data_IF_632455742628
#
_entry.id   IF_632455742628
#
_cell.length_a   1.000
_cell.length_b   1.000
_cell.length_c   1.000
_cell.angle_alpha   90.00
_cell.angle_beta   90.00
_cell.angle_gamma   90.00
#
_symmetry.space_group_name_H-M   'P 1'
#
loop_
_entity.id
_entity.type
_entity.pdbx_description
1 polymer ?
#
# COMPACT_ATOMS: atom_id res chain seq x y z
N UNK A 1 -18.14 3.83 -16.32
CA UNK A 1 -16.72 4.10 -16.23
C UNK A 1 -15.92 2.95 -16.33
N UNK A 2 -14.62 3.08 -17.16
CA UNK A 2 -13.51 1.67 -16.82
C UNK A 2 -12.35 2.63 -15.95
N UNK A 3 -12.23 1.11 -15.76
CA UNK A 3 -11.13 1.76 -14.69
C UNK A 3 -9.58 1.31 -15.19
N UNK A 4 -8.64 2.52 -14.58
CA UNK A 4 -7.62 2.66 -15.22
C UNK A 4 -6.78 2.25 -14.78
N UNK A 5 -5.65 1.61 -15.73
CA UNK A 5 -4.14 0.55 -15.29
C UNK A 5 -2.80 1.35 -15.66
N UNK A 6 -2.12 1.14 -15.03
CA UNK A 6 -0.74 1.54 -15.51
C UNK A 6 0.54 1.07 -14.75
N UNK A 7 1.95 1.57 -15.71
CA UNK A 7 3.05 0.72 -15.09
C UNK A 7 3.68 1.72 -14.64
N UNK A 8 4.57 1.74 -13.47
CA UNK A 8 5.49 3.16 -13.41
C UNK A 8 7.48 2.35 -13.39
N UNK A 9 7.83 2.40 -13.27
CA UNK A 9 9.53 1.97 -12.87
C UNK A 9 10.07 2.63 -11.92
N UNK A 10 9.60 2.23 -10.63
CA UNK A 10 10.53 2.79 -10.14
C UNK A 10 11.65 2.15 -9.45
N UNK A 11 12.96 2.79 -8.35
CA UNK A 11 13.98 2.18 -7.57
C UNK A 11 13.44 0.19 -6.77
N UNK A 12 12.64 0.53 -6.94
CA UNK A 12 12.15 -0.64 -5.78
C UNK A 12 11.20 -1.86 -6.95
N UNK A 13 11.10 -1.65 -8.29
CA UNK A 13 10.56 -2.36 -9.68
C UNK A 13 9.67 -1.46 -10.27
N UNK A 14 9.13 -2.34 -11.13
CA UNK A 14 7.84 -2.21 -11.56
C UNK A 14 6.51 -1.90 -10.51
N UNK A 15 6.10 -0.80 -10.48
CA UNK A 15 4.41 -0.41 -9.70
C UNK A 15 3.31 -0.49 -10.75
N UNK A 16 2.70 -0.97 -10.50
CA UNK A 16 1.80 -1.69 -11.20
C UNK A 16 0.15 -0.71 -10.26
N UNK A 17 -0.44 -0.20 -11.11
CA UNK A 17 -1.36 0.68 -10.36
C UNK A 17 -2.92 0.23 -11.04
N UNK A 18 -3.75 0.22 -10.59
CA UNK A 18 -5.61 0.32 -11.00
C UNK A 18 -6.18 1.14 -10.09
N UNK A 19 -7.06 1.96 -11.10
CA UNK A 19 -7.75 3.20 -9.88
C UNK A 19 -9.37 3.25 -11.00
N UNK A 20 -9.87 3.75 -10.24
CA UNK A 20 -11.47 4.66 -10.98
C UNK A 20 -11.56 5.77 -10.27
N UNK A 21 -11.19 6.50 -11.63
CA UNK A 21 -11.10 7.80 -11.44
C UNK A 21 -10.03 8.39 -10.33
N UNK A 22 -9.66 9.09 -9.71
CA UNK A 22 -8.85 9.69 -8.87
C UNK A 22 -8.65 8.31 -7.52
N UNK A 23 -9.60 7.06 -7.44
CA UNK A 23 -9.18 6.47 -6.15
C UNK A 23 -7.78 5.22 -6.75
N UNK A 24 -7.13 4.83 -6.17
CA UNK A 24 -6.43 3.73 -6.12
C UNK A 24 -7.45 2.74 -5.81
N UNK A 25 -7.28 1.21 -6.52
CA UNK A 25 -8.08 0.29 -5.92
C UNK A 25 -7.08 -0.78 -5.74
N UNK A 26 -6.12 -0.90 -5.95
CA UNK A 26 -5.05 -1.40 -6.63
C UNK A 26 -3.91 -0.86 -6.88
N UNK A 27 -1.87 -1.68 -5.63
CA UNK A 27 -1.06 -1.11 -6.31
C UNK A 27 -0.23 -2.56 -5.83
N UNK A 28 1.20 -2.69 -7.18
CA UNK A 28 1.82 -4.66 -6.19
C UNK A 28 2.93 -3.86 -7.53
N UNK A 29 3.64 -4.74 -6.87
CA UNK A 29 5.20 -5.36 -7.12
C UNK A 29 5.36 -6.41 -8.14
N UNK A 30 4.39 -6.40 -8.65
CA UNK A 30 4.00 -8.24 -8.70
C UNK A 30 3.78 -8.21 -10.34
N UNK A 31 2.52 -8.98 -10.40
CA UNK A 31 1.71 -9.12 -11.70
C UNK A 31 0.08 -8.25 -11.90
N UNK A 32 0.33 -8.43 -13.57
CA UNK A 32 -0.95 -7.25 -13.70
C UNK A 32 -2.69 -7.91 -13.33
N UNK A 33 -2.21 -9.87 -13.41
CA UNK A 33 -2.78 -11.06 -12.97
C UNK A 33 -3.29 -10.50 -11.61
N UNK A 34 -2.35 -10.67 -10.83
CA UNK A 34 -2.41 -10.89 -9.10
C UNK A 34 -3.01 -9.11 -9.22
N UNK A 35 -3.07 -8.09 -9.66
CA UNK A 35 -3.45 -7.01 -9.32
C UNK A 35 -5.12 -6.99 -9.54
N UNK A 36 -5.83 -7.28 -10.53
CA UNK A 36 -7.07 -7.85 -11.17
C UNK A 36 -7.31 -8.37 -10.04
N UNK A 37 -6.88 -9.60 -9.72
CA UNK A 37 -7.27 -10.38 -8.91
C UNK A 37 -8.03 -10.43 -7.35
N UNK A 38 -6.90 -8.72 -6.94
CA UNK A 38 -6.97 -7.95 -5.74
C UNK A 38 -8.30 -6.93 -5.23
N UNK A 39 -8.62 -6.72 -6.70
CA UNK A 39 -10.46 -6.40 -7.11
C UNK A 39 -11.18 -6.98 -5.96
N UNK A 40 -12.11 -5.85 -5.53
CA UNK A 40 -13.61 -5.93 -5.13
C UNK A 40 -14.28 -6.58 -6.51
N UNK A 41 -14.93 -7.99 -6.24
CA UNK A 41 -15.82 -8.14 -6.85
C UNK A 41 -16.15 -7.65 -7.44
N UNK A 42 -17.29 -6.59 -7.50
CA UNK A 42 -17.87 -5.41 -8.46
C UNK A 42 -16.90 -5.44 -9.70
N UNK A 43 -15.53 -5.00 -9.31
CA UNK A 43 -14.63 -4.39 -9.94
C UNK A 43 -14.00 -5.27 -11.08
N UNK A 44 -14.09 -6.40 -10.97
CA UNK A 44 -13.64 -7.40 -11.53
C UNK A 44 -14.17 -7.68 -13.11
N UNK A 45 -15.52 -7.29 -13.35
CA UNK A 45 -15.84 -7.12 -14.63
C UNK A 45 -15.41 -6.12 -15.35
N UNK A 46 -15.58 -5.24 -15.21
CA UNK A 46 -14.96 -3.60 -15.47
C UNK A 46 -14.21 -3.50 -16.39
N UNK A 47 -14.79 -3.12 -17.14
CA UNK A 47 -14.02 -2.45 -18.65
C UNK A 47 -12.57 -1.94 -18.17
N UNK A 48 -11.24 -2.53 -18.20
CA UNK A 48 -9.87 -1.76 -17.80
C UNK A 48 -9.17 -1.21 -18.85
N UNK A 49 -9.00 0.41 -18.99
CA UNK A 49 -7.82 0.99 -20.12
C UNK A 49 -6.90 1.57 -19.95
N UNK A 50 -5.74 1.11 -20.41
CA UNK A 50 -4.56 0.73 -20.51
C UNK A 50 -3.92 2.52 -20.41
N UNK A 51 -3.72 3.38 -19.74
CA UNK A 51 -3.01 4.62 -19.32
C UNK A 51 -1.43 4.67 -19.46
N UNK A 52 -1.04 5.67 -20.03
CA UNK A 52 0.50 6.28 -19.88
C UNK A 52 0.42 6.79 -18.43
N UNK A 53 -0.23 7.44 -18.07
CA UNK A 53 -0.71 7.69 -16.31
C UNK A 53 -1.79 7.76 -15.93
N UNK A 54 -2.10 8.01 -15.04
CA UNK A 54 -3.27 7.92 -14.08
C UNK A 54 -3.58 9.24 -13.53
N UNK A 55 -4.08 10.26 -13.95
CA UNK A 55 -4.35 11.49 -13.71
C UNK A 55 -4.63 12.02 -11.60
N UNK A 56 -3.34 12.68 -11.69
CA UNK A 56 -3.44 12.73 -10.06
C UNK A 56 -2.51 11.95 -9.51
N UNK A 57 -2.90 10.81 -9.58
CA UNK A 57 -2.07 9.40 -8.98
C UNK A 57 -0.52 9.16 -9.12
N UNK A 58 -0.65 9.13 -10.24
CA UNK A 58 1.13 8.93 -11.07
C UNK A 58 1.66 10.20 -10.48
N UNK A 59 1.51 11.36 -10.71
CA UNK A 59 2.09 12.40 -10.43
C UNK A 59 2.84 12.81 -8.80
N UNK A 60 1.50 11.89 -7.69
CA UNK A 60 1.92 11.90 -6.60
C UNK A 60 2.61 10.80 -6.45
N UNK A 61 2.89 9.60 -6.86
CA UNK A 61 3.92 8.27 -6.97
C UNK A 61 5.34 9.15 -7.34
N UNK A 62 5.26 9.81 -8.74
CA UNK A 62 6.42 10.47 -9.12
C UNK A 62 6.79 11.52 -7.93
N UNK A 63 6.00 12.64 -7.34
CA UNK A 63 6.68 13.07 -6.30
C UNK A 63 7.25 12.61 -5.16
N UNK A 64 6.51 11.19 -4.71
CA UNK A 64 7.41 10.62 -3.64
C UNK A 64 8.67 10.37 -3.79
N UNK A 65 8.92 9.47 -4.97
CA UNK A 65 10.13 8.91 -5.57
C UNK A 65 11.49 10.24 -5.79
N UNK A 66 10.75 11.28 -6.06
CA UNK A 66 11.71 12.32 -6.30
C UNK A 66 11.70 13.17 -4.89
N UNK A 67 11.31 12.44 -3.53
CA UNK A 67 11.45 13.53 -2.43
C UNK A 67 10.29 13.93 -1.55
N UNK A 68 9.08 13.73 -2.08
CA UNK A 68 8.44 14.68 -1.25
C UNK A 68 7.59 13.61 -0.66
N UNK A 69 8.03 13.24 0.81
CA UNK A 69 7.82 12.11 1.07
C UNK A 69 6.26 11.64 1.78
N UNK A 70 5.59 13.09 1.69
CA UNK A 70 4.17 13.42 2.36
C UNK A 70 3.27 13.47 1.11
N UNK A 71 3.59 13.08 -0.54
CA UNK A 71 2.63 13.09 -0.99
C UNK A 71 1.62 12.22 -1.52
N UNK A 72 1.61 11.06 -0.76
CA UNK A 72 1.18 9.54 -1.06
C UNK A 72 -0.10 9.71 -0.16
N UNK A 73 -0.28 10.73 0.91
CA UNK A 73 -1.14 11.00 1.83
C UNK A 73 -2.55 11.40 0.93
N UNK A 74 -2.24 12.39 -0.01
CA UNK A 74 -2.98 12.85 -0.78
C UNK A 74 -3.77 11.91 -2.02
N UNK A 75 -3.53 10.55 -2.28
CA UNK A 75 -4.60 9.59 -2.62
C UNK A 75 -5.41 8.63 -1.92
N UNK A 76 -6.48 9.00 -2.44
CA UNK A 76 -7.77 8.16 -2.02
C UNK A 76 -7.43 6.70 -2.25
N UNK A 77 -7.84 5.76 -1.27
CA UNK A 77 -7.66 4.54 -1.40
C UNK A 77 -9.18 3.70 -0.99
N UNK A 78 -9.03 2.64 -1.59
CA UNK A 78 -10.25 1.29 -1.66
C UNK A 78 -10.01 0.54 -2.01
N UNK A 79 -10.39 -0.78 -0.66
CA UNK A 79 -9.76 -1.90 -0.82
C UNK A 79 -10.95 -3.22 -0.40
N UNK A 80 -11.23 -4.36 -1.23
CA UNK A 80 -12.07 -5.09 -0.58
C UNK A 80 -11.40 -5.91 1.26
N UNK A 81 -11.80 -5.86 2.14
CA UNK A 81 -11.53 -6.62 3.13
C UNK A 81 -12.63 -6.36 4.88
N UNK A 82 -12.28 -7.54 5.34
CA UNK A 82 -12.74 -7.39 6.28
C UNK A 82 -12.84 -6.14 7.56
N UNK A 83 -14.15 -6.40 8.94
CA UNK A 83 -13.92 -4.89 8.98
C UNK A 83 -12.35 -4.52 9.78
N UNK A 84 -12.01 -5.28 10.52
CA UNK A 84 -10.85 -5.25 11.17
C UNK A 84 -9.57 -4.98 10.00
N UNK A 85 -9.06 -5.56 9.30
CA UNK A 85 -8.10 -5.41 7.85
C UNK A 85 -8.99 -3.74 7.83
N UNK A 86 -9.89 -3.46 7.13
CA UNK A 86 -10.01 -2.22 6.98
C UNK A 86 -9.61 -1.14 7.98
N UNK A 87 -9.78 -1.21 9.27
CA UNK A 87 -9.56 -0.45 10.50
C UNK A 87 -7.52 -0.58 10.55
N UNK A 88 -6.86 -1.74 10.21
CA UNK A 88 -5.64 -1.68 10.24
C UNK A 88 -5.29 -0.73 9.40
N UNK A 89 -5.33 -0.95 8.16
CA UNK A 89 -5.43 -0.27 6.32
C UNK A 89 -5.00 1.66 6.83
N UNK A 90 -6.12 1.77 7.91
CA UNK A 90 -6.45 3.37 8.07
C UNK A 90 -5.50 3.61 9.50
N UNK A 91 -5.02 2.85 10.12
CA UNK A 91 -4.05 2.89 11.09
C UNK A 91 -2.84 3.12 10.59
N UNK A 92 -2.35 1.99 9.67
CA UNK A 92 -1.26 1.86 8.40
C UNK A 92 -1.56 3.82 8.11
N UNK A 93 -1.86 3.95 7.42
CA UNK A 93 -2.09 5.27 6.66
C UNK A 93 -2.21 6.68 7.38
N UNK A 94 -2.35 6.51 8.99
CA UNK A 94 -1.72 7.60 9.84
C UNK A 94 -0.62 7.57 10.10
N UNK A 95 0.30 6.87 9.78
CA UNK A 95 2.00 6.46 9.77
C UNK A 95 2.65 7.52 8.95
N UNK A 96 3.06 8.04 9.58
CA UNK A 96 3.58 9.42 8.76
C UNK A 96 5.64 8.58 8.22
N UNK A 97 5.77 9.15 6.63
CA UNK A 97 6.96 8.69 6.42
C UNK A 97 8.23 9.23 7.29
N UNK A 98 8.71 8.45 7.99
CA UNK A 98 10.40 8.15 8.49
C UNK A 98 9.62 7.95 9.82
N UNK A 99 8.44 7.34 10.30
CA UNK A 99 8.22 6.49 11.14
C UNK A 99 7.85 5.01 11.02
N UNK A 100 7.92 4.67 12.29
CA UNK A 100 7.27 2.72 12.18
C UNK A 100 6.67 2.56 13.21
N UNK A 101 5.94 1.50 13.36
CA UNK A 101 4.90 1.06 14.11
C UNK A 101 4.61 -0.47 14.37
N UNK A 102 5.23 -0.91 15.78
CA UNK A 102 4.84 -2.50 15.66
C UNK A 102 3.54 -3.00 15.67
N UNK A 103 3.56 -3.90 14.96
CA UNK A 103 2.49 -5.17 14.58
C UNK A 103 1.67 -5.05 15.97
N UNK A 104 2.03 -4.81 17.12
CA UNK A 104 1.01 -4.93 18.48
C UNK A 104 0.43 -3.42 18.46
N UNK A 105 1.59 -2.36 18.34
CA UNK A 105 0.70 -1.55 18.04
C UNK A 105 -0.49 -0.77 17.31
N UNK A 106 0.11 -1.76 15.53
CA UNK A 106 -1.21 -1.24 14.79
C UNK A 106 -2.20 -2.34 15.43
N UNK A 107 -2.35 -3.81 16.04
CA UNK A 107 -3.23 -4.17 16.16
C UNK A 107 -4.34 -3.35 17.32
N UNK A 108 -3.42 -2.51 18.23
CA UNK A 108 -4.17 -1.87 19.52
C UNK A 108 -4.91 -0.80 18.70
N UNK A 109 -4.04 -0.02 17.30
CA UNK A 109 -4.71 1.35 16.92
C UNK A 109 -5.74 0.81 16.01
N UNK A 110 -6.14 -0.91 15.72
CA UNK A 110 -7.09 -1.19 14.81
C UNK A 110 -8.36 -1.00 16.23
N UNK A 111 -8.40 -1.36 17.15
CA UNK A 111 -8.86 -1.62 17.93
C UNK A 111 -8.94 -2.93 18.45
N UNK A 112 -8.16 -3.63 18.40
CA UNK A 112 -8.13 -4.99 18.97
C UNK A 112 -6.44 -5.63 19.60
N UNK A 113 -5.95 -5.32 20.61
CA UNK A 113 -5.16 -5.25 20.96
C UNK A 113 -4.18 -6.66 21.20
N UNK A 114 -5.64 -7.57 21.48
CA UNK A 114 -5.18 -8.59 21.38
C UNK A 114 -4.69 -9.83 19.60
N UNK A 115 -5.31 -8.81 18.50
CA UNK A 115 -5.30 -9.38 17.25
C UNK A 115 -4.15 -9.06 16.74
N UNK A 116 -2.90 -9.39 17.28
CA UNK A 116 -1.31 -8.98 16.33
C UNK A 116 -1.60 -10.04 15.67
N UNK A 117 -1.91 -11.48 15.31
CA UNK A 117 -2.07 -11.74 14.01
C UNK A 117 -2.61 -11.42 12.50
N UNK A 118 -3.41 -10.79 13.18
CA UNK A 118 -4.61 -10.15 12.03
C UNK A 118 -4.14 -9.16 12.10
N UNK A 119 -3.34 -8.50 12.33
CA UNK A 119 -2.14 -7.42 11.86
C UNK A 119 -1.31 -7.75 11.08
N UNK A 120 -0.40 -8.73 11.41
CA UNK A 120 0.41 -9.18 10.36
C UNK A 120 -0.43 -9.46 9.24
N UNK A 121 -1.52 -10.38 9.16
CA UNK A 121 -2.02 -11.00 8.17
C UNK A 121 -2.73 -9.45 7.39
N UNK A 122 -2.96 -8.52 8.14
CA UNK A 122 -3.45 -7.07 7.06
C UNK A 122 -2.65 -6.77 5.84
N UNK A 123 -1.25 -6.95 6.81
CA UNK A 123 -0.09 -6.48 6.23
C UNK A 123 -0.24 -7.29 4.73
N UNK A 124 -0.06 -8.69 5.12
CA UNK A 124 0.03 -9.45 4.22
C UNK A 124 -0.70 -9.51 2.99
N UNK A 125 -2.60 -9.05 3.35
CA UNK A 125 -3.10 -8.88 2.49
C UNK A 125 -3.73 -7.47 2.30
N UNK A 126 -2.42 -6.44 2.11
CA UNK A 126 -2.54 -5.45 1.35
C UNK A 126 -2.97 -5.18 -0.13
N UNK A 127 -3.84 -4.89 -0.84
CA UNK A 127 -3.84 -4.99 -2.30
C UNK A 127 -2.82 -3.45 -2.63
N UNK A 128 -2.73 -2.63 -1.87
CA UNK A 128 -2.26 -1.04 -2.11
C UNK A 128 -0.63 -0.86 -1.70
N UNK A 129 0.03 -1.43 -2.34
CA UNK A 129 1.48 -1.85 -1.76
C UNK A 129 1.96 0.10 -1.62
N UNK A 130 2.54 0.23 -0.59
CA UNK A 130 3.09 1.83 -1.16
C UNK A 130 2.40 2.58 -0.06
N UNK A 131 1.25 3.27 -1.13
CA UNK A 131 0.32 4.24 -0.49
C UNK A 131 -0.66 3.83 0.63
N UNK A 132 -0.97 2.51 1.19
CA UNK A 132 -0.94 1.44 2.25
C UNK A 132 -0.10 1.40 2.83
N UNK A 133 0.47 2.18 4.00
CA UNK A 133 2.20 1.84 4.04
C UNK A 133 2.57 0.46 4.72
N UNK A 134 2.11 -1.09 4.90
CA UNK A 134 2.64 -1.58 5.33
C UNK A 134 4.15 -2.07 5.11
N UNK A 135 4.61 -1.55 4.77
CA UNK A 135 6.06 -1.64 4.96
C UNK A 135 6.69 -0.40 6.37
N UNK A 136 5.91 0.02 6.70
CA UNK A 136 5.94 1.04 8.00
C UNK A 136 5.83 0.21 9.69
N UNK A 137 5.31 -1.15 9.39
CA UNK A 137 4.93 -2.02 10.16
C UNK A 137 6.11 -2.89 10.59
N UNK A 138 6.79 -2.97 11.88
CA UNK A 138 7.44 -3.97 12.50
C UNK A 138 7.43 -4.48 13.54
N UNK A 139 8.36 -4.83 13.68
CA UNK A 139 7.98 -6.25 15.08
C UNK A 139 8.53 -5.20 16.10
N UNK A 140 7.52 -5.75 16.87
CA UNK A 140 8.13 -4.61 18.60
C UNK A 140 9.71 -5.28 18.70
N UNK A 141 10.60 -4.18 19.42
CA UNK A 141 12.22 -3.93 19.18
C UNK A 141 12.62 -3.98 17.74
N UNK A 142 12.45 -3.46 16.76
CA UNK A 142 12.68 -2.58 15.52
C UNK A 142 13.43 -3.53 14.46
N UNK A 143 13.08 -4.66 14.65
CA UNK A 143 13.13 -5.78 13.48
C UNK A 143 12.39 -6.00 12.30
N UNK A 144 12.52 -6.27 11.06
CA UNK A 144 11.83 -5.36 10.24
C UNK A 144 10.82 -6.33 9.76
N UNK A 145 10.42 -7.68 10.40
CA UNK A 145 9.25 -8.85 10.33
C UNK A 145 9.17 -8.78 8.46
N UNK A 146 8.19 -8.69 8.14
CA UNK A 146 7.86 -9.17 6.81
C UNK A 146 7.65 -8.43 5.41
N UNK A 147 7.71 -8.62 4.23
CA UNK A 147 6.89 -7.74 3.66
C UNK A 147 7.19 -8.77 2.33
N UNK A 148 5.72 -8.67 1.41
CA UNK A 148 5.42 -9.72 0.73
C UNK A 148 6.19 -9.44 -0.57
N UNK A 149 6.76 -8.39 -1.07
CA UNK A 149 7.91 -8.64 -2.05
C UNK A 149 9.64 -8.39 -1.66
N UNK A 150 9.46 -8.43 -0.36
CA UNK A 150 10.96 -9.01 0.01
C UNK A 150 11.57 -8.03 1.16
N UNK A 151 12.29 -8.63 1.98
CA UNK A 151 12.66 -7.22 3.01
C UNK A 151 14.18 -6.52 2.22
N UNK A 152 14.49 -6.64 1.31
CA UNK A 152 15.24 -5.66 0.97
C UNK A 152 14.81 -4.68 0.38
N UNK A 153 13.35 -4.68 0.06
CA UNK A 153 12.71 -3.48 -0.60
C UNK A 153 12.05 -2.97 0.44
N UNK A 154 11.31 -3.67 1.32
CA UNK A 154 11.16 -2.83 2.78
C UNK A 154 12.15 -1.96 3.73
N UNK A 155 13.25 -2.61 3.60
CA UNK A 155 14.45 -1.76 4.19
C UNK A 155 14.84 -0.71 3.05
N UNK A 156 14.80 -1.11 1.74
CA UNK A 156 14.89 0.01 0.85
C UNK A 156 14.08 2.04 1.28
N UNK A 157 13.03 1.43 1.20
CA UNK A 157 11.67 2.12 1.28
C UNK A 157 11.99 2.66 2.84
N UNK A 158 12.28 2.45 4.37
CA UNK A 158 12.40 2.69 5.13
C UNK A 158 13.65 3.97 5.16
N UNK A 159 14.91 3.17 4.55
CA UNK A 159 15.92 4.20 4.48
C UNK A 159 15.50 5.51 3.69
N UNK A 160 14.81 5.11 2.64
CA UNK A 160 14.43 6.44 1.71
C UNK A 160 13.77 7.39 2.31
N UNK A 161 12.54 6.93 3.38
CA UNK A 161 11.66 7.80 4.39
C UNK A 161 12.89 8.56 5.20
N UNK A 162 13.51 7.84 5.69
CA UNK A 162 14.77 8.29 6.92
C UNK A 162 14.23 7.61 8.14
N UNK A 163 13.41 6.39 7.96
CA UNK A 163 13.30 5.40 9.39
C UNK A 163 14.13 4.88 9.90
N UNK A 164 15.09 4.40 8.90
CA UNK A 164 16.66 3.49 9.39
C UNK A 164 17.65 4.48 8.92
#
# INVERSE_FOLDING_TARGET
MPLFLTSHKTPIGTLNLIAHEDVLLGANLATLSALKASLDEKDRTREIREMKTIPVISELISDYFDGDLSALDAIKVRQPGAHFSQAAWKAMRKVKAGKTLSYADLAERAGSPAAVRAAGSACAKNAIVLVVPCHRIVKTGGSLGNYAYGLNKKEWLLRFEAAL
#
